data_IF_837579984243
#
_entry.id   IF_837579984243
#
_cell.length_a   1.000
_cell.length_b   1.000
_cell.length_c   1.000
_cell.angle_alpha   90.00
_cell.angle_beta   90.00
_cell.angle_gamma   90.00
#
_symmetry.space_group_name_H-M   'P 1'
#
loop_
_entity.id
_entity.type
_entity.pdbx_description
1 polymer ?
#
# COMPACT_ATOMS: atom_id res chain seq x y z
N UNK A 1 21.87 -21.58 -7.00
CA UNK A 1 20.43 -21.05 -7.61
C UNK A 1 20.18 -20.03 -8.79
N UNK A 2 18.86 -20.65 -9.55
CA UNK A 2 18.83 -19.56 -10.79
C UNK A 2 18.67 -19.03 -10.80
N UNK A 3 18.95 -17.58 -10.53
CA UNK A 3 18.00 -16.24 -10.55
C UNK A 3 17.60 -15.69 -11.69
N UNK A 4 17.94 -16.35 -12.92
CA UNK A 4 16.93 -16.54 -14.26
C UNK A 4 15.86 -17.28 -14.40
N UNK A 5 15.98 -18.74 -13.68
CA UNK A 5 14.69 -19.61 -13.55
C UNK A 5 13.49 -18.69 -12.49
N UNK A 6 13.66 -17.63 -11.42
CA UNK A 6 13.04 -17.56 -10.35
C UNK A 6 12.67 -16.08 -11.36
N UNK A 7 13.17 -15.14 -12.46
CA UNK A 7 12.71 -14.08 -13.21
C UNK A 7 11.91 -14.84 -14.18
N UNK A 8 12.57 -15.74 -15.22
CA UNK A 8 11.08 -16.12 -16.00
C UNK A 8 10.25 -16.52 -15.20
N UNK A 9 9.97 -17.13 -14.32
CA UNK A 9 8.86 -17.31 -13.45
C UNK A 9 7.65 -16.71 -13.06
N UNK A 10 8.44 -15.63 -12.28
CA UNK A 10 7.99 -13.91 -12.40
C UNK A 10 7.23 -13.62 -13.30
N UNK A 11 8.35 -13.38 -14.37
CA UNK A 11 7.90 -12.68 -16.08
C UNK A 11 6.18 -13.61 -16.30
N UNK A 12 6.37 -15.03 -16.35
CA UNK A 12 5.36 -15.63 -16.69
C UNK A 12 4.30 -15.15 -16.25
N UNK A 13 4.33 -15.11 -14.49
CA UNK A 13 3.09 -14.99 -13.77
C UNK A 13 2.80 -13.62 -14.12
N UNK A 14 3.43 -12.77 -13.83
CA UNK A 14 3.08 -11.50 -14.11
C UNK A 14 2.51 -10.97 -15.61
N UNK A 15 2.93 -11.46 -16.38
CA UNK A 15 1.92 -11.99 -17.99
C UNK A 15 1.22 -12.69 -18.00
N UNK A 16 0.53 -13.83 -17.16
CA UNK A 16 -0.52 -14.71 -16.74
C UNK A 16 -1.75 -13.61 -16.40
N UNK A 17 -1.48 -12.74 -15.40
CA UNK A 17 -2.01 -11.81 -14.30
C UNK A 17 -2.39 -10.33 -15.32
N UNK A 18 -1.47 -10.47 -16.38
CA UNK A 18 -1.95 -9.21 -17.28
C UNK A 18 -1.56 -7.95 -16.73
N UNK A 19 -0.80 -7.96 -15.44
CA UNK A 19 0.46 -7.17 -14.87
C UNK A 19 1.46 -6.23 -15.98
N UNK A 20 1.11 -5.14 -15.87
CA UNK A 20 2.25 -4.24 -17.61
C UNK A 20 2.70 -3.59 -16.75
N UNK A 21 2.80 -3.00 -15.62
CA UNK A 21 3.61 -1.85 -15.15
C UNK A 21 4.59 -2.60 -13.81
N UNK A 22 5.72 -3.05 -14.97
CA UNK A 22 7.15 -3.94 -14.14
C UNK A 22 8.37 -3.21 -14.28
N UNK A 23 9.14 -2.40 -13.74
CA UNK A 23 10.12 -2.12 -13.65
C UNK A 23 10.99 -3.32 -12.76
N UNK A 24 12.09 -3.75 -13.56
CA UNK A 24 13.67 -4.55 -13.27
C UNK A 24 14.81 -4.27 -12.94
N UNK A 25 15.24 -3.91 -11.63
CA UNK A 25 16.27 -3.39 -12.01
C UNK A 25 17.90 -5.09 -11.03
N UNK A 26 18.18 -5.34 -12.06
CA UNK A 26 19.58 -6.20 -11.56
C UNK A 26 20.63 -5.49 -10.79
N UNK A 27 21.09 -5.59 -9.65
CA UNK A 27 22.43 -5.01 -9.27
C UNK A 27 23.05 -6.38 -8.20
N UNK A 28 24.09 -6.76 -8.78
CA UNK A 28 25.34 -7.64 -7.90
C UNK A 28 24.68 -8.77 -7.37
N UNK A 29 23.73 -9.39 -8.14
CA UNK A 29 23.06 -10.88 -7.69
C UNK A 29 22.11 -10.39 -7.24
N UNK A 30 21.21 -9.43 -7.00
CA UNK A 30 19.96 -9.04 -6.59
C UNK A 30 18.77 -8.87 -7.74
N UNK A 31 17.81 -8.96 -7.78
CA UNK A 31 16.85 -8.83 -8.05
C UNK A 31 15.41 -7.48 -7.60
N UNK A 32 15.54 -6.90 -7.79
CA UNK A 32 14.76 -5.44 -7.82
C UNK A 32 13.51 -5.59 -8.54
N UNK A 33 12.71 -6.19 -8.04
CA UNK A 33 11.14 -6.03 -8.83
C UNK A 33 10.68 -4.73 -8.42
N UNK A 34 10.31 -3.47 -9.21
CA UNK A 34 8.67 -2.89 -8.60
C UNK A 34 7.94 -2.54 -10.09
N UNK A 35 6.78 -3.27 -8.76
CA UNK A 35 5.35 -3.65 -9.69
C UNK A 35 4.25 -3.16 -8.89
N UNK A 36 3.79 -2.74 -9.77
CA UNK A 36 1.86 -2.26 -9.35
C UNK A 36 0.98 -3.37 -9.65
N UNK A 37 0.30 -4.25 -8.44
CA UNK A 37 -0.02 -5.37 -8.41
C UNK A 37 -0.82 -4.95 -6.69
N UNK A 38 -2.18 -5.84 -6.77
CA UNK A 38 -3.09 -5.97 -5.86
C UNK A 38 -2.22 -6.92 -5.21
N UNK A 39 -2.17 -6.58 -3.88
CA UNK A 39 -1.72 -7.50 -2.33
C UNK A 39 -1.86 -9.06 -2.35
N UNK A 40 -2.99 -9.69 -2.85
CA UNK A 40 -3.67 -10.82 -2.76
C UNK A 40 -2.68 -11.69 -4.30
N UNK A 41 -2.35 -10.81 -5.23
CA UNK A 41 -1.45 -11.08 -6.14
C UNK A 41 -0.22 -10.88 -6.16
N UNK A 42 0.60 -10.41 -5.36
CA UNK A 42 1.49 -10.70 -4.85
C UNK A 42 1.87 -11.95 -3.72
N UNK A 43 0.97 -11.98 -2.58
CA UNK A 43 0.84 -13.21 -1.85
C UNK A 43 0.65 -14.34 -2.39
N UNK A 44 -0.20 -14.56 -3.58
CA UNK A 44 -0.03 -15.71 -4.26
C UNK A 44 1.67 -15.76 -5.22
N UNK A 45 1.97 -15.32 -5.78
CA UNK A 45 3.16 -14.77 -6.23
C UNK A 45 4.34 -15.04 -5.33
N UNK A 46 4.64 -14.54 -4.42
CA UNK A 46 5.16 -14.82 -3.25
C UNK A 46 5.41 -16.38 -2.51
N UNK A 47 4.34 -16.60 -2.26
CA UNK A 47 4.25 -18.39 -1.86
C UNK A 47 4.67 -19.49 -3.05
N UNK A 48 4.26 -19.17 -4.23
CA UNK A 48 4.82 -19.72 -5.07
C UNK A 48 6.34 -19.78 -5.37
N UNK A 49 6.83 -18.56 -5.58
CA UNK A 49 8.13 -18.28 -5.79
C UNK A 49 9.06 -18.91 -4.49
N UNK A 50 8.18 -19.17 -2.75
CA UNK A 50 8.96 -19.88 -2.19
C UNK A 50 9.04 -21.01 -2.00
N UNK A 51 7.48 -21.29 -2.44
CA UNK A 51 7.34 -22.90 -2.74
C UNK A 51 8.25 -23.68 -3.39
N UNK A 52 8.83 -22.90 -4.71
CA UNK A 52 9.37 -23.78 -6.12
C UNK A 52 11.01 -23.62 -5.68
N UNK A 53 11.55 -22.13 -5.30
CA UNK A 53 12.87 -22.01 -5.54
C UNK A 53 13.02 -22.33 -4.04
N UNK A 54 12.65 -22.06 -3.08
CA UNK A 54 12.62 -21.88 -1.68
C UNK A 54 13.66 -20.46 -1.24
N UNK A 55 12.72 -19.33 -2.13
CA UNK A 55 13.08 -17.94 -1.90
C UNK A 55 12.32 -16.95 -2.32
N UNK A 56 12.41 -16.23 -0.49
CA UNK A 56 11.76 -15.43 -0.39
C UNK A 56 11.64 -13.93 -0.90
N UNK A 57 10.58 -13.80 -1.31
CA UNK A 57 10.18 -12.69 -2.46
C UNK A 57 10.61 -11.33 -1.67
N UNK A 58 9.71 -11.04 -1.08
CA UNK A 58 9.71 -9.90 0.05
C UNK A 58 11.15 -9.13 0.75
N UNK A 59 11.72 -9.81 0.74
CA UNK A 59 13.19 -9.18 0.81
C UNK A 59 14.06 -7.63 -0.42
N UNK A 60 13.06 -8.38 -1.77
CA UNK A 60 14.23 -7.75 -2.78
C UNK A 60 12.63 -7.28 -4.08
N UNK A 61 11.01 -6.84 -3.48
CA UNK A 61 10.36 -6.42 -3.95
C UNK A 61 9.90 -5.28 -3.52
N UNK A 62 9.65 -4.51 -4.20
CA UNK A 62 9.05 -3.51 -3.72
C UNK A 62 7.45 -2.98 -4.30
N UNK A 63 6.72 -3.41 -3.63
CA UNK A 63 4.76 -2.90 -3.88
C UNK A 63 4.90 -1.86 -4.13
N UNK A 64 4.16 -1.41 -5.19
CA UNK A 64 3.80 -0.18 -5.73
C UNK A 64 2.54 -0.46 -5.23
N UNK A 65 1.80 0.16 -4.43
CA UNK A 65 0.72 0.47 -4.02
C UNK A 65 0.18 2.21 -4.83
N UNK A 66 -0.81 2.04 -5.52
CA UNK A 66 -1.73 3.27 -5.55
C UNK A 66 -2.06 3.76 -4.11
N UNK A 67 -1.63 4.93 -4.23
CA UNK A 67 -2.02 5.65 -2.66
C UNK A 67 -2.74 7.24 -2.55
N UNK A 68 -2.90 7.66 -1.96
CA UNK A 68 -3.42 8.74 -1.97
C UNK A 68 -3.22 9.32 -0.45
N UNK A 69 -2.34 10.69 -0.06
CA UNK A 69 -1.97 11.42 0.70
C UNK A 69 -2.87 12.24 1.18
N UNK A 70 -3.84 12.24 2.18
CA UNK A 70 -5.00 13.08 2.66
C UNK A 70 -4.24 14.22 4.37
N UNK A 71 -4.23 15.26 3.86
CA UNK A 71 -4.09 16.42 5.15
C UNK A 71 -5.11 16.95 5.55
N UNK A 72 -5.43 17.46 7.13
CA UNK A 72 -6.04 18.25 7.08
C UNK A 72 -5.21 19.37 8.30
N UNK A 73 -5.24 20.58 7.80
CA UNK A 73 -3.85 21.52 8.21
C UNK A 73 -4.85 22.46 8.39
N UNK A 74 -4.34 23.56 9.56
CA UNK A 74 -4.98 24.95 10.10
C UNK A 74 -4.83 25.62 9.15
N UNK A 75 -5.27 26.70 9.19
CA UNK A 75 -4.87 28.26 8.32
C UNK A 75 -3.67 28.70 8.53
N UNK A 76 -2.97 28.24 9.03
CA UNK A 76 -0.98 28.45 9.36
C UNK A 76 -0.07 27.61 9.03
N UNK A 77 -0.79 26.01 8.05
CA UNK A 77 -0.68 25.24 7.47
C UNK A 77 0.03 24.09 8.26
N UNK A 78 -0.44 24.09 9.84
CA UNK A 78 0.10 22.93 10.64
C UNK A 78 -0.93 21.77 10.39
N UNK A 79 -0.35 20.43 10.18
CA UNK A 79 -0.89 19.49 9.74
C UNK A 79 -1.68 19.52 12.00
N UNK A 80 -3.25 19.05 11.28
CA UNK A 80 -3.63 18.55 12.34
C UNK A 80 -3.97 16.87 12.36
N UNK A 81 -4.19 16.55 10.84
CA UNK A 81 -4.31 14.59 10.78
C UNK A 81 -3.60 14.89 9.27
N UNK A 82 -2.85 13.68 9.61
CA UNK A 82 -2.31 12.87 7.67
C UNK A 82 -2.39 11.72 7.82
N UNK A 83 -3.28 11.18 7.03
CA UNK A 83 -2.96 9.35 6.64
C UNK A 83 -2.74 9.79 5.15
N UNK A 84 -2.48 8.08 4.71
CA UNK A 84 -1.74 7.82 3.40
C UNK A 84 -3.24 6.74 3.75
N UNK A 85 -3.95 6.64 2.33
CA UNK A 85 -4.73 5.37 1.67
C UNK A 85 -4.37 4.99 0.78
N UNK A 86 -3.61 3.27 1.43
CA UNK A 86 -3.47 2.57 0.23
C UNK A 86 -4.09 1.39 -0.87
N UNK A 87 -4.16 1.06 -2.24
CA UNK A 87 -5.17 0.27 -2.65
C UNK A 87 -4.43 -0.92 -1.97
N UNK A 88 -5.01 -2.12 -1.12
CA UNK A 88 -4.34 -3.29 -1.26
C UNK A 88 -5.59 -4.12 -2.13
N UNK A 89 -6.54 -3.65 -3.19
CA UNK A 89 -7.26 -4.31 -4.44
C UNK A 89 -7.87 -3.73 -4.77
N UNK A 90 -8.66 -4.18 -6.33
CA UNK A 90 -9.26 -3.56 -7.09
C UNK A 90 -10.35 -2.32 -6.40
N UNK A 91 -10.94 -2.91 -5.29
CA UNK A 91 -12.04 -1.85 -4.60
C UNK A 91 -11.87 -2.34 -3.25
N UNK A 92 -10.74 -2.13 -2.51
CA UNK A 92 -10.03 -2.01 -1.02
C UNK A 92 -9.40 -0.99 -0.30
N UNK A 93 -9.71 0.15 0.16
CA UNK A 93 -8.54 1.08 0.59
C UNK A 93 -7.84 0.46 2.12
N UNK A 94 -7.07 0.50 2.25
CA UNK A 94 -6.96 0.61 3.80
C UNK A 94 -6.03 2.12 4.01
N UNK A 95 -6.63 2.34 5.44
CA UNK A 95 -5.92 4.04 5.54
C UNK A 95 -4.73 3.74 7.22
N UNK A 96 -3.77 4.23 7.30
CA UNK A 96 -2.88 4.58 7.71
C UNK A 96 -2.51 5.80 8.39
N UNK A 97 -2.72 5.66 9.52
CA UNK A 97 -2.19 7.67 10.12
C UNK A 97 -0.47 7.75 9.59
N UNK A 98 -0.31 8.83 9.52
CA UNK A 98 0.87 9.20 9.42
C UNK A 98 1.40 9.98 10.47
N UNK A 99 0.95 11.41 10.71
CA UNK A 99 0.97 12.48 11.51
C UNK A 99 -0.47 12.69 12.14
N UNK A 100 -0.28 13.79 12.99
CA UNK A 100 -0.60 14.67 13.67
C UNK A 100 -1.25 14.70 15.07
N UNK A 101 -2.58 15.63 14.95
CA UNK A 101 -3.17 15.34 16.72
C UNK A 101 -4.32 13.92 16.83
N UNK A 102 -3.97 12.81 17.04
CA UNK A 102 -5.12 11.84 17.53
C UNK A 102 -5.33 12.11 19.06
N UNK A 103 -6.36 13.20 18.96
CA UNK A 103 -7.10 12.91 20.50
C UNK A 103 -7.68 11.86 20.54
N UNK A 104 -7.55 10.76 20.74
CA UNK A 104 -8.53 9.18 21.11
C UNK A 104 -8.87 9.24 22.56
N UNK A 105 -9.68 9.48 23.08
CA UNK A 105 -10.11 9.62 24.67
C UNK A 105 -9.37 8.26 25.29
N UNK A 106 -8.00 8.43 26.10
CA UNK A 106 -7.48 9.23 26.89
C UNK A 106 -5.99 9.53 26.93
N UNK A 107 -5.36 9.95 26.64
CA UNK A 107 -3.60 10.36 27.67
C UNK A 107 -2.56 10.01 26.15
N UNK A 108 -1.87 11.23 25.84
CA UNK A 108 -0.92 11.53 24.75
C UNK A 108 -0.52 11.37 23.91
N UNK A 109 0.06 11.91 23.12
CA UNK A 109 0.95 11.57 22.13
C UNK A 109 0.70 12.13 20.34
N UNK A 110 0.88 12.63 19.64
CA UNK A 110 1.71 12.84 18.64
C UNK A 110 2.47 11.25 18.23
N UNK A 111 2.05 10.45 17.20
CA UNK A 111 2.27 8.95 17.12
C UNK A 111 3.14 9.34 15.95
N UNK A 112 4.63 9.82 16.61
CA UNK A 112 5.95 10.19 15.86
C UNK A 112 6.28 8.54 15.34
N UNK A 113 6.05 8.95 13.41
CA UNK A 113 7.24 7.62 13.33
C UNK A 113 6.67 6.39 12.98
N UNK A 114 5.25 6.14 13.39
CA UNK A 114 4.91 4.88 12.86
C UNK A 114 3.45 4.56 11.98
N UNK A 115 3.48 4.30 10.93
CA UNK A 115 2.17 4.41 9.96
C UNK A 115 1.09 3.49 10.75
N UNK A 116 -0.31 4.02 11.01
CA UNK A 116 -1.04 3.03 12.35
C UNK A 116 -1.83 2.78 11.46
N UNK A 117 -2.02 1.51 11.10
CA UNK A 117 -3.48 0.97 10.78
C UNK A 117 -4.56 1.59 11.58
N UNK A 118 -5.41 2.77 10.61
CA UNK A 118 -6.56 2.91 11.37
C UNK A 118 -8.15 2.05 10.59
N UNK A 119 -8.34 1.96 9.19
CA UNK A 119 -9.76 1.12 9.37
C UNK A 119 -9.74 1.05 7.87
N UNK A 120 -10.57 0.06 7.40
CA UNK A 120 -10.38 -0.55 5.53
C UNK A 120 -11.77 0.10 5.06
N UNK A 121 -11.52 0.39 4.02
CA UNK A 121 -13.10 0.92 3.10
C UNK A 121 -13.08 0.01 1.84
N UNK A 122 -14.58 -0.21 1.68
CA UNK A 122 -14.58 -0.92 0.71
C UNK A 122 -15.07 0.02 -0.49
N UNK A 123 -14.57 0.49 -1.85
CA UNK A 123 -14.81 1.20 -3.00
C UNK A 123 -14.58 1.15 -4.05
N UNK A 124 -15.46 0.57 -5.25
CA UNK A 124 -15.13 0.90 -6.64
C UNK A 124 -14.42 2.12 -7.15
N UNK A 125 -12.61 1.83 -7.18
CA UNK A 125 -11.76 2.37 -8.03
C UNK A 125 -12.53 2.82 -9.54
N UNK A 126 -13.41 2.56 -10.10
CA UNK A 126 -13.69 2.53 -11.28
C UNK A 126 -15.16 4.19 -11.01
N UNK A 127 -15.56 4.14 -9.84
CA UNK A 127 -16.14 5.66 -9.61
C UNK A 127 -15.57 6.89 -9.67
N UNK A 128 -16.38 7.78 -10.36
CA UNK A 128 -16.46 9.09 -10.30
C UNK A 128 -15.86 9.45 -9.23
N UNK A 129 -14.83 10.85 -8.62
CA UNK A 129 -14.77 11.14 -7.67
C UNK A 129 -14.00 10.07 -6.49
N UNK A 130 -13.50 8.98 -7.04
CA UNK A 130 -12.24 8.06 -5.81
C UNK A 130 -12.16 9.05 -4.83
N UNK A 131 -11.09 10.20 -4.75
CA UNK A 131 -10.50 11.12 -3.82
C UNK A 131 -10.98 11.87 -3.29
N UNK A 132 -12.60 12.25 -3.91
CA UNK A 132 -13.21 12.86 -2.35
C UNK A 132 -14.12 11.95 -1.76
N UNK A 133 -14.51 10.75 -2.83
CA UNK A 133 -14.85 9.22 -1.38
C UNK A 133 -13.66 9.25 -0.63
N UNK A 134 -12.92 8.93 -0.95
CA UNK A 134 -11.69 8.47 0.27
C UNK A 134 -11.80 9.61 1.35
N UNK A 135 -11.41 11.05 0.84
CA UNK A 135 -11.63 12.13 1.87
C UNK A 135 -12.94 12.62 2.86
N UNK A 136 -13.73 11.84 2.68
CA UNK A 136 -15.25 11.95 3.02
C UNK A 136 -15.36 10.65 3.91
N UNK A 137 -14.47 9.82 3.84
CA UNK A 137 -14.41 8.54 4.16
C UNK A 137 -13.72 8.95 5.99
N UNK A 138 -12.52 9.41 4.97
CA UNK A 138 -11.79 10.03 6.36
C UNK A 138 -11.88 10.72 7.66
N UNK A 139 -12.99 12.05 6.70
CA UNK A 139 -13.71 12.92 7.66
C UNK A 139 -14.97 12.42 8.19
N UNK A 140 -15.42 11.64 8.17
CA UNK A 140 -16.51 11.07 8.46
C UNK A 140 -15.98 10.12 9.80
N UNK A 141 -14.73 9.20 9.75
CA UNK A 141 -14.01 8.92 10.58
C UNK A 141 -13.78 9.38 12.00
N UNK A 142 -12.75 10.61 11.17
CA UNK A 142 -12.78 11.66 12.64
C UNK A 142 -13.52 12.08 13.69
N UNK A 143 -14.85 12.22 13.01
CA UNK A 143 -16.46 12.80 13.36
C UNK A 143 -16.73 11.53 14.69
N UNK A 144 -16.15 10.10 14.44
CA UNK A 144 -16.37 9.33 15.62
C UNK A 144 -15.68 9.55 17.00
N UNK A 145 -14.56 10.06 16.73
CA UNK A 145 -14.11 10.79 18.30
C UNK A 145 -14.34 12.22 18.73
N UNK A 146 -15.03 12.75 18.18
CA UNK A 146 -15.07 13.78 18.91
C UNK A 146 -16.97 14.01 19.16
#
# INVERSE_FOLDING_TARGET
MNILQIQEFIEEFLKKKSIQDVSTQITKGEIMYSVRMETNIFEELASKVLDRFKYELSEYTMFLHDHYHIDRITDNYEIIHAVIAYQVSETVWEFYYQDGILDVAKKTGTVAGETCYLYKLELDSSEDNLEKNLEKSFDDWLKTFI
#
